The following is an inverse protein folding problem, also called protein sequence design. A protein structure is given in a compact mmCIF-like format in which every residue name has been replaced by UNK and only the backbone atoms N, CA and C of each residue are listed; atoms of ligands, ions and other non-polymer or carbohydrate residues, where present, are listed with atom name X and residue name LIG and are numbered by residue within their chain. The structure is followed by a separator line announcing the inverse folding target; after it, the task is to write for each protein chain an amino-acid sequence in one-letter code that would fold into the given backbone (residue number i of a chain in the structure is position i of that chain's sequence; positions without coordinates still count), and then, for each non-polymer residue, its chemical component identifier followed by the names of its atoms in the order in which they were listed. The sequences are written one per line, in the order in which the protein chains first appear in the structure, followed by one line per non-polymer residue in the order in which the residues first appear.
data_IF_712033407406
#
_entry.id   IF_712033407406
#
_cell.length_a   1.000
_cell.length_b   1.000
_cell.length_c   1.000
_cell.angle_alpha   90.00
_cell.angle_beta   90.00
_cell.angle_gamma   90.00
#
_symmetry.space_group_name_H-M   'P 1'
#
loop_
_entity.id
_entity.type
_entity.pdbx_description
1 polymer ?
#
# COMPACT_ATOMS: atom_id res chain seq x y z
N UNK A 1 -17.89 24.22 -5.21
CA UNK A 1 -19.24 24.39 -3.92
C UNK A 1 -18.12 23.05 -3.11
N UNK A 2 -17.53 24.01 -2.44
CA UNK A 2 -16.07 23.30 -1.34
C UNK A 2 -17.04 23.43 0.57
N UNK A 3 -17.59 21.89 0.24
CA UNK A 3 -18.29 22.05 1.17
C UNK A 3 -17.28 21.24 2.65
N UNK A 4 -16.81 22.54 3.29
CA UNK A 4 -16.11 22.61 4.44
C UNK A 4 -17.09 21.93 5.46
N UNK A 5 -16.80 20.93 6.02
CA UNK A 5 -17.42 19.96 7.01
C UNK A 5 -17.05 20.10 8.86
N UNK A 6 -17.07 21.35 9.03
CA UNK A 6 -16.32 22.02 10.33
C UNK A 6 -17.20 21.06 11.58
N UNK A 7 -17.25 19.68 11.78
CA UNK A 7 -17.43 19.09 13.05
C UNK A 7 -16.47 18.87 13.87
N UNK A 8 -16.86 18.88 15.31
CA UNK A 8 -15.27 18.60 16.16
C UNK A 8 -15.21 17.12 16.07
N UNK A 9 -14.13 16.92 15.71
CA UNK A 9 -13.22 16.08 15.67
C UNK A 9 -12.96 15.34 17.15
N UNK A 10 -13.70 14.42 17.99
CA UNK A 10 -13.26 14.04 19.08
C UNK A 10 -12.04 12.70 19.40
N UNK A 11 -11.02 13.20 19.92
CA UNK A 11 -9.53 13.04 19.98
C UNK A 11 -8.78 13.40 19.57
N UNK A 12 -7.25 13.36 20.27
CA UNK A 12 -5.91 13.80 19.53
C UNK A 12 -5.75 12.59 17.99
N UNK A 13 -6.32 13.94 16.68
CA UNK A 13 -6.45 13.82 15.76
C UNK A 13 -5.05 12.62 15.20
N UNK A 14 -5.06 11.57 14.58
CA UNK A 14 -3.64 10.97 14.29
C UNK A 14 -2.99 11.79 13.35
N UNK A 15 -2.80 12.44 13.00
CA UNK A 15 -2.45 13.58 12.36
C UNK A 15 -1.84 12.37 10.80
N UNK A 16 -2.11 13.11 9.53
CA UNK A 16 -1.70 12.60 8.21
C UNK A 16 -0.09 12.11 8.22
N UNK A 17 0.60 13.30 8.85
CA UNK A 17 1.99 13.80 9.23
C UNK A 17 2.71 12.01 9.92
N UNK A 18 2.12 11.32 11.36
CA UNK A 18 2.03 10.79 12.07
C UNK A 18 2.01 9.48 11.10
N UNK A 19 0.71 9.32 10.57
CA UNK A 19 0.43 8.55 9.81
C UNK A 19 1.45 7.81 8.24
N UNK A 20 1.99 8.73 7.84
CA UNK A 20 2.85 9.15 6.84
C UNK A 20 4.43 8.42 7.56
N UNK A 21 4.83 8.72 8.15
CA UNK A 21 5.86 8.57 9.11
C UNK A 21 6.23 7.46 10.02
N UNK A 22 4.89 6.73 10.10
CA UNK A 22 4.79 4.96 10.55
C UNK A 22 4.79 4.05 9.27
N UNK A 23 4.54 4.77 8.06
CA UNK A 23 4.79 3.84 6.88
C UNK A 23 5.89 4.25 5.98
N UNK A 24 6.53 5.19 5.86
CA UNK A 24 7.65 5.21 5.57
C UNK A 24 9.02 6.23 6.13
N UNK A 25 10.02 5.22 5.96
CA UNK A 25 10.98 5.00 7.13
C UNK A 25 12.19 5.63 6.24
N UNK A 26 12.40 6.26 5.75
CA UNK A 26 13.74 6.39 4.50
C UNK A 26 14.94 6.90 5.27
N UNK A 27 16.00 6.06 5.30
CA UNK A 27 17.17 6.38 5.62
C UNK A 27 18.15 7.69 5.95
N UNK A 28 17.68 8.58 4.74
CA UNK A 28 18.16 9.68 4.50
C UNK A 28 16.56 10.41 3.87
N UNK A 29 17.25 11.78 3.53
CA UNK A 29 16.14 12.62 2.55
C UNK A 29 16.11 11.61 1.13
N UNK A 30 14.60 11.62 0.85
CA UNK A 30 14.34 10.43 -0.06
C UNK A 30 14.11 11.83 -1.55
N UNK A 31 14.72 11.75 -2.51
CA UNK A 31 14.37 12.56 -3.25
C UNK A 31 13.93 11.87 -4.65
N UNK A 32 14.24 10.50 -4.94
CA UNK A 32 13.69 9.81 -5.72
C UNK A 32 12.46 9.48 -6.19
N UNK A 33 11.31 9.51 -5.65
CA UNK A 33 10.17 9.50 -5.94
C UNK A 33 9.25 9.06 -7.12
N UNK A 34 9.98 10.70 -7.99
CA UNK A 34 9.48 9.84 -9.62
C UNK A 34 10.14 9.04 -10.01
N UNK A 35 11.36 8.35 -9.81
CA UNK A 35 11.66 7.10 -10.67
C UNK A 35 10.93 6.09 -9.40
N UNK A 36 11.46 5.30 -7.85
CA UNK A 36 10.94 4.78 -7.71
C UNK A 36 10.24 4.71 -5.99
N UNK A 37 9.12 4.58 -5.78
CA UNK A 37 7.95 4.84 -4.43
C UNK A 37 9.41 4.59 -3.47
N UNK A 38 9.06 4.48 -2.34
CA UNK A 38 9.77 3.85 -0.96
C UNK A 38 8.07 2.79 -0.95
N UNK A 39 8.52 1.75 -0.47
CA UNK A 39 7.52 0.60 0.41
C UNK A 39 6.64 1.28 1.56
N UNK A 40 5.84 1.05 1.95
CA UNK A 40 5.17 1.43 2.83
C UNK A 40 5.33 0.33 4.17
N UNK A 41 5.66 0.05 5.33
CA UNK A 41 6.43 -0.79 6.60
C UNK A 41 5.27 -1.79 5.83
N UNK A 42 3.67 -1.45 5.93
CA UNK A 42 3.11 -3.08 5.58
C UNK A 42 3.40 -3.72 4.66
N UNK A 43 3.48 -3.27 3.27
CA UNK A 43 3.84 -3.59 2.01
C UNK A 43 5.42 -4.65 1.90
N UNK A 44 6.62 -3.70 2.96
CA UNK A 44 7.89 -4.61 3.36
C UNK A 44 7.30 -5.87 4.33
N UNK A 45 6.60 -5.96 5.08
CA UNK A 45 6.30 -7.00 6.14
C UNK A 45 6.06 -8.16 5.24
N UNK A 46 4.97 -7.70 4.29
CA UNK A 46 3.91 -8.39 3.50
C UNK A 46 4.67 -9.29 2.63
N UNK A 47 5.89 -9.07 1.91
CA UNK A 47 7.24 -9.03 1.15
C UNK A 47 8.23 -10.11 2.13
N UNK A 48 8.53 -9.68 2.91
CA UNK A 48 9.18 -10.48 4.09
C UNK A 48 8.90 -11.55 4.28
N UNK A 49 7.35 -11.89 4.58
CA UNK A 49 6.93 -12.86 4.88
C UNK A 49 6.60 -13.91 4.08
N UNK A 50 6.24 -13.46 2.51
CA UNK A 50 6.58 -14.19 1.66
C UNK A 50 7.55 -14.85 1.07
N UNK A 51 8.52 -14.15 1.17
CA UNK A 51 10.40 -14.53 0.58
C UNK A 51 10.51 -15.79 1.80
N UNK A 52 9.90 -15.36 3.27
CA UNK A 52 11.05 -16.52 4.20
C UNK A 52 10.03 -17.11 4.18
N UNK A 53 8.43 -17.52 4.24
CA UNK A 53 7.82 -18.67 3.86
C UNK A 53 8.24 -19.93 2.50
N UNK A 54 8.66 -18.74 1.48
CA UNK A 54 9.29 -20.25 0.11
C UNK A 54 11.04 -20.23 0.49
N UNK A 55 11.44 -19.28 1.10
CA UNK A 55 12.84 -20.05 1.37
C UNK A 55 13.00 -21.23 2.23
N UNK A 56 11.82 -21.40 2.98
CA UNK A 56 11.49 -22.68 4.16
C UNK A 56 10.93 -23.50 3.56
N UNK A 57 10.74 -23.53 1.71
CA UNK A 57 9.84 -24.50 1.73
C UNK A 57 8.54 -24.69 1.29
N UNK A 58 7.81 -23.15 1.81
CA UNK A 58 6.23 -23.64 2.01
C UNK A 58 5.88 -21.94 1.35
N UNK A 59 6.00 -22.24 0.09
CA UNK A 59 5.76 -20.60 -0.38
C UNK A 59 3.61 -20.42 -0.05
N UNK A 60 3.49 -19.02 -0.40
CA UNK A 60 2.02 -18.80 0.29
C UNK A 60 1.58 -18.86 -0.44
N UNK A 61 0.39 -19.26 -0.83
CA UNK A 61 -0.52 -19.04 -1.81
C UNK A 61 -0.97 -17.62 -2.23
N UNK A 62 -0.63 -17.05 -3.01
CA UNK A 62 -1.17 -15.62 -3.31
C UNK A 62 -2.25 -15.56 -4.54
N UNK A 63 -3.05 -16.23 -4.66
CA UNK A 63 -3.71 -16.18 -5.71
C UNK A 63 -4.93 -15.05 -5.62
N UNK A 64 -5.25 -15.73 -4.57
CA UNK A 64 -6.26 -14.54 -3.95
C UNK A 64 -5.95 -13.03 -3.61
N UNK A 65 -4.63 -12.63 -3.36
CA UNK A 65 -4.03 -11.50 -2.68
C UNK A 65 -3.63 -10.88 -4.03
N UNK A 66 -3.58 -11.53 -5.24
CA UNK A 66 -3.16 -11.07 -6.29
C UNK A 66 -4.26 -10.45 -6.93
N UNK A 67 -5.18 -11.25 -7.17
CA UNK A 67 -6.74 -10.71 -7.93
C UNK A 67 -7.60 -9.38 -6.91
N UNK A 68 -7.20 -9.77 -5.21
CA UNK A 68 -7.73 -8.39 -4.66
C UNK A 68 -6.71 -6.99 -5.06
N UNK A 69 -5.57 -7.50 -5.03
CA UNK A 69 -4.59 -5.90 -5.94
C UNK A 69 -4.95 -5.47 -7.21
N UNK A 70 -5.54 -6.46 -8.14
CA UNK A 70 -6.74 -6.01 -9.22
C UNK A 70 -7.54 -5.49 -9.32
N UNK A 71 -7.95 -5.99 -8.23
CA UNK A 71 -9.72 -5.34 -8.51
C UNK A 71 -9.67 -3.81 -7.31
N UNK A 72 -8.51 -4.03 -6.75
CA UNK A 72 -8.30 -2.24 -5.65
C UNK A 72 -7.72 -1.90 -6.91
N UNK A 73 -6.97 -2.05 -7.53
CA UNK A 73 -5.91 -1.14 -8.64
C UNK A 73 -6.79 -0.55 -10.12
N UNK A 74 -7.84 -1.36 -10.23
CA UNK A 74 -9.00 -1.20 -10.66
C UNK A 74 -9.41 -0.42 -10.88
N UNK A 75 -10.36 -0.44 -9.19
CA UNK A 75 -11.30 0.65 -8.73
C UNK A 75 -10.34 2.02 -8.81
N UNK A 76 -9.03 2.29 -8.34
CA UNK A 76 -8.26 3.23 -8.45
C UNK A 76 -8.68 4.12 -9.40
N UNK A 77 -8.44 3.34 -10.93
CA UNK A 77 -8.42 3.94 -11.96
C UNK A 77 -9.75 4.07 -12.88
N UNK A 78 -10.85 3.50 -12.16
CA UNK A 78 -12.14 3.45 -12.39
C UNK A 78 -11.91 2.56 -13.52
N UNK A 79 -11.63 1.53 -14.06
CA UNK A 79 -11.71 0.83 -15.28
C UNK A 79 -12.28 -1.05 -14.51
N UNK A 80 -12.94 -1.65 -15.63
CA UNK A 80 -13.06 -2.88 -15.11
C UNK A 80 -11.71 -4.05 -14.58
N UNK A 81 -11.80 -4.86 -13.51
CA UNK A 81 -10.91 -5.80 -13.04
C UNK A 81 -10.32 -6.74 -14.53
N UNK A 82 -10.70 -7.04 -15.28
CA UNK A 82 -10.56 -7.73 -16.37
C UNK A 82 -9.11 -6.94 -17.16
N UNK A 83 -9.34 -6.07 -17.06
CA UNK A 83 -8.93 -4.42 -17.95
C UNK A 83 -7.12 -4.63 -17.58
N UNK A 84 -6.98 -5.09 -15.70
CA UNK A 84 -5.64 -4.92 -14.65
C UNK A 84 -4.88 -6.26 -15.95
N UNK A 85 -4.16 -6.27 -16.24
CA UNK A 85 -2.88 -7.43 -16.18
C UNK A 85 -1.98 -7.67 -14.81
N UNK A 86 -1.80 -8.40 -14.08
CA UNK A 86 -0.93 -8.69 -13.42
C UNK A 86 -0.12 -10.06 -13.57
N UNK A 87 1.48 -9.80 -13.06
CA UNK A 87 2.57 -10.19 -14.23
C UNK A 87 2.05 -11.76 -13.29
N UNK A 88 2.84 -12.83 -14.14
CA UNK A 88 2.67 -13.94 -13.31
C UNK A 88 4.26 -14.98 -12.86
#
# INVERSE_FOLDING_TARGET
MDHDSTGPHSGPMETFENLVRAEFAPRNTYLNTATLGLLPARAVTALRTAVDAAAAGRPTDMFADVEAARASFARLLRVPDRRVAAGG
#
